data_IF_711284575567
#
_entry.id   IF_711284575567
#
_cell.length_a   1.000
_cell.length_b   1.000
_cell.length_c   1.000
_cell.angle_alpha   90.00
_cell.angle_beta   90.00
_cell.angle_gamma   90.00
#
_symmetry.space_group_name_H-M   'P 1'
#
loop_
_entity.id
_entity.type
_entity.pdbx_description
1 polymer ?
#
# COMPACT_ATOMS: atom_id res chain seq x y z
N UNK A 1 -20.95 -10.17 12.77
CA UNK A 1 -20.98 -11.84 12.50
C UNK A 1 -19.97 -12.49 12.77
N UNK A 2 -18.71 -12.78 11.92
CA UNK A 2 -17.26 -13.38 11.75
C UNK A 2 -16.25 -13.43 13.33
N UNK A 3 -16.19 -11.58 13.80
CA UNK A 3 -15.87 -11.63 14.93
C UNK A 3 -15.84 -11.91 16.43
N UNK A 4 -17.30 -12.78 15.95
CA UNK A 4 -17.79 -12.91 17.22
C UNK A 4 -17.89 -14.11 17.38
N UNK A 5 -17.32 -15.12 15.94
CA UNK A 5 -17.71 -16.66 16.12
C UNK A 5 -16.13 -17.24 16.76
N UNK A 6 -16.71 -17.94 17.88
CA UNK A 6 -15.31 -19.08 18.97
C UNK A 6 -14.74 -19.62 17.98
N UNK A 7 -14.51 -19.79 16.61
CA UNK A 7 -13.67 -20.28 16.01
C UNK A 7 -12.40 -19.58 15.61
N UNK A 8 -12.48 -18.09 15.80
CA UNK A 8 -11.99 -16.91 15.75
C UNK A 8 -11.63 -16.42 16.50
N UNK A 9 -11.65 -16.84 17.55
CA UNK A 9 -11.53 -15.95 18.90
C UNK A 9 -9.94 -15.81 19.23
N UNK A 10 -9.60 -14.64 19.25
CA UNK A 10 -7.69 -14.53 19.51
C UNK A 10 -7.55 -14.15 17.76
N UNK A 11 -7.88 -14.58 16.88
CA UNK A 11 -7.45 -14.28 15.56
C UNK A 11 -8.09 -13.26 14.94
N UNK A 12 -9.33 -13.05 15.16
CA UNK A 12 -9.60 -12.08 14.41
C UNK A 12 -10.35 -10.80 15.37
N UNK A 13 -10.05 -9.63 15.16
CA UNK A 13 -10.11 -8.51 16.34
C UNK A 13 -11.12 -7.67 15.01
N UNK A 14 -12.41 -6.47 15.69
CA UNK A 14 -13.15 -5.59 14.93
C UNK A 14 -13.18 -4.91 15.79
N UNK A 15 -12.38 -3.42 15.22
CA UNK A 15 -12.81 -2.22 16.28
C UNK A 15 -13.01 -1.13 15.24
N UNK A 16 -14.81 -0.86 15.90
CA UNK A 16 -14.73 0.21 14.93
C UNK A 16 -15.02 1.48 15.65
N UNK A 17 -13.28 2.47 15.87
CA UNK A 17 -13.37 3.03 16.42
C UNK A 17 -12.24 4.34 15.26
N UNK A 18 -11.76 5.39 15.65
CA UNK A 18 -11.00 6.31 14.77
C UNK A 18 -9.85 6.52 16.62
N UNK A 19 -8.99 5.85 15.82
CA UNK A 19 -7.44 5.93 17.10
C UNK A 19 -6.13 6.23 16.32
N UNK A 20 -5.61 6.99 16.35
CA UNK A 20 -4.24 7.19 15.27
C UNK A 20 -3.09 6.37 16.16
N UNK A 21 -3.31 6.23 17.36
CA UNK A 21 -2.10 5.71 18.21
C UNK A 21 -2.15 4.32 18.18
N UNK A 22 -3.56 3.77 18.03
CA UNK A 22 -3.82 1.94 17.76
C UNK A 22 -3.19 2.13 16.01
N UNK A 23 -3.70 2.81 15.36
CA UNK A 23 -3.44 2.39 14.05
C UNK A 23 -1.75 2.44 14.06
N UNK A 24 -1.33 3.34 14.16
CA UNK A 24 0.31 3.34 14.17
C UNK A 24 0.92 1.91 15.07
N UNK A 25 0.58 1.57 15.77
CA UNK A 25 0.55 0.30 16.78
C UNK A 25 0.19 -0.75 15.62
N UNK A 26 -1.11 -0.92 15.12
CA UNK A 26 -1.89 -2.04 13.72
C UNK A 26 -0.43 -1.92 12.86
N UNK A 27 0.07 -0.69 11.82
CA UNK A 27 1.25 -0.85 11.16
C UNK A 27 2.65 -1.12 11.57
N UNK A 28 2.55 -1.22 12.87
CA UNK A 28 4.37 -1.27 13.20
C UNK A 28 3.92 -3.28 13.51
N UNK A 29 3.16 -3.54 13.98
CA UNK A 29 3.06 -4.96 14.08
C UNK A 29 2.79 -6.21 12.37
N UNK A 30 1.98 -5.65 11.63
CA UNK A 30 1.75 -5.81 10.74
C UNK A 30 2.87 -6.54 9.56
N UNK A 31 2.66 -7.77 9.02
CA UNK A 31 3.40 -7.82 7.99
C UNK A 31 2.88 -7.46 6.31
N UNK A 32 1.15 -7.61 6.85
CA UNK A 32 0.53 -7.38 4.84
C UNK A 32 -1.05 -6.17 5.93
N UNK A 33 -0.94 -5.48 4.64
CA UNK A 33 -1.69 -4.60 4.56
C UNK A 33 -2.97 -4.72 3.95
N UNK A 34 -4.21 -5.29 4.06
CA UNK A 34 -5.33 -5.02 3.19
C UNK A 34 -6.12 -3.78 2.75
N UNK A 35 -5.60 -3.13 1.53
CA UNK A 35 -6.63 -2.23 0.96
C UNK A 35 -7.42 -2.49 -0.11
N UNK A 36 -9.04 -3.00 0.01
CA UNK A 36 -9.94 -3.68 -0.74
C UNK A 36 -10.55 -2.34 -1.08
N UNK A 37 -10.15 -1.19 -1.15
CA UNK A 37 -11.14 -0.34 -1.87
C UNK A 37 -11.74 0.18 -3.08
N UNK A 38 -13.10 -0.20 -3.39
CA UNK A 38 -13.55 -0.23 -4.72
C UNK A 38 -13.34 1.63 -5.28
N UNK A 39 -12.78 2.46 -4.84
CA UNK A 39 -12.48 3.81 -5.14
C UNK A 39 -11.50 4.22 -3.86
N UNK A 40 -10.68 4.60 -4.84
CA UNK A 40 -9.48 5.07 -4.10
C UNK A 40 -8.74 6.73 -5.15
N UNK A 41 -9.02 7.31 -4.76
CA UNK A 41 -8.40 8.56 -5.18
C UNK A 41 -6.88 9.48 -4.93
N UNK A 42 -5.92 9.14 -3.38
CA UNK A 42 -5.02 9.00 -3.67
C UNK A 42 -4.25 7.78 -3.06
N UNK A 43 -4.41 7.12 -2.17
CA UNK A 43 -3.67 5.87 -1.46
C UNK A 43 -2.62 5.76 -0.82
N UNK A 44 -2.80 7.01 0.69
CA UNK A 44 -1.74 7.50 1.46
C UNK A 44 -1.80 6.36 2.38
N UNK A 45 -2.33 5.11 2.44
CA UNK A 45 -2.31 4.32 3.81
C UNK A 45 -1.59 3.44 2.89
N UNK A 46 -1.28 3.10 2.09
CA UNK A 46 -0.30 1.90 1.41
C UNK A 46 0.86 2.43 1.37
N UNK A 47 1.29 3.91 1.57
CA UNK A 47 2.73 4.09 1.55
C UNK A 47 3.22 4.35 3.24
N UNK A 48 2.03 4.87 4.11
CA UNK A 48 2.13 4.41 5.25
C UNK A 48 2.17 2.92 5.65
N UNK A 49 1.61 2.08 5.39
CA UNK A 49 2.17 0.74 5.60
C UNK A 49 3.46 -0.20 4.94
N UNK A 50 3.90 0.59 4.17
CA UNK A 50 5.11 0.60 3.34
C UNK A 50 6.03 1.00 4.00
N UNK A 51 6.07 2.03 4.26
CA UNK A 51 7.23 3.12 5.84
C UNK A 51 7.02 2.38 7.04
N UNK A 52 6.03 1.72 7.48
CA UNK A 52 6.03 0.68 8.87
C UNK A 52 6.79 -1.14 8.20
N UNK A 53 6.85 -1.17 7.26
CA UNK A 53 7.50 -2.41 6.76
C UNK A 53 6.37 -3.50 5.89
N UNK A 54 5.22 -2.85 6.04
CA UNK A 54 4.09 -3.64 5.79
C UNK A 54 3.90 -4.23 4.27
N UNK A 55 3.90 -5.13 3.40
CA UNK A 55 3.42 -5.38 2.17
C UNK A 55 1.94 -5.22 2.08
N UNK A 56 1.83 -4.05 1.26
CA UNK A 56 0.24 -3.69 0.86
C UNK A 56 -0.50 -4.57 -0.39
N UNK A 57 -1.66 -5.07 0.21
CA UNK A 57 -2.57 -6.39 -0.70
C UNK A 57 -3.91 -5.30 -1.18
N UNK A 58 -3.91 -4.89 -2.26
CA UNK A 58 -4.61 -3.98 -3.09
C UNK A 58 -5.22 -4.37 -4.10
N UNK A 59 -6.51 -3.79 -3.85
CA UNK A 59 -7.72 -3.70 -5.42
C UNK A 59 -6.74 -2.60 -6.16
N UNK A 60 -5.84 -2.71 -7.20
CA UNK A 60 -5.65 -2.17 -8.45
C UNK A 60 -5.94 -0.65 -9.13
N UNK A 61 -6.82 0.09 -8.18
CA UNK A 61 -7.82 1.16 -8.71
C UNK A 61 -6.59 2.33 -8.35
N UNK A 62 -7.21 3.21 -8.99
CA UNK A 62 -7.03 4.96 -8.64
C UNK A 62 -5.38 5.19 -8.27
N UNK A 63 -5.28 5.73 -7.14
CA UNK A 63 -3.82 6.11 -6.36
C UNK A 63 -3.80 4.35 -6.03
N UNK A 64 -3.97 3.64 -5.58
CA UNK A 64 -3.19 2.10 -5.49
C UNK A 64 -2.32 1.47 -6.86
N UNK A 65 -2.83 2.20 -7.85
CA UNK A 65 -2.02 1.53 -8.74
C UNK A 65 -0.57 2.03 -8.69
N UNK A 66 -0.08 2.54 -8.09
CA UNK A 66 1.66 2.58 -7.63
C UNK A 66 1.98 1.47 -7.27
N UNK A 67 1.58 0.97 -6.35
CA UNK A 67 1.60 -0.80 -5.55
C UNK A 67 2.05 -1.77 -7.47
N UNK A 68 3.25 -1.89 -7.24
CA UNK A 68 3.84 -2.55 -8.31
C UNK A 68 3.79 -4.81 -7.99
N UNK A 69 2.64 -4.83 -8.40
CA UNK A 69 2.50 -6.72 -7.76
C UNK A 69 3.77 -7.38 -8.46
N UNK A 70 4.27 -8.03 -7.17
CA UNK A 70 4.83 -9.15 -6.92
C UNK A 70 6.17 -8.27 -6.66
N UNK A 71 6.75 -6.81 -6.46
CA UNK A 71 7.57 -6.29 -6.39
C UNK A 71 7.46 -5.44 -5.46
N UNK A 72 6.39 -4.71 -5.00
CA UNK A 72 6.46 -3.69 -4.03
C UNK A 72 5.26 -4.02 -2.98
N UNK A 73 4.42 -5.50 -3.27
CA UNK A 73 3.20 -5.37 -3.12
C UNK A 73 2.68 -6.46 -3.37
N UNK A 74 1.38 -6.61 -3.36
CA UNK A 74 0.48 -8.15 -3.90
C UNK A 74 -0.78 -6.93 -4.72
N UNK A 75 -1.26 -6.92 -6.07
CA UNK A 75 -2.24 -6.33 -6.22
C UNK A 75 -3.85 -6.83 -7.34
N UNK A 76 -4.50 -6.47 -7.46
CA UNK A 76 -5.11 -7.60 -8.14
C UNK A 76 -6.52 -6.46 -8.78
N UNK A 77 -6.80 -6.83 -10.01
CA UNK A 77 -7.53 -6.24 -10.64
C UNK A 77 -9.15 -5.87 -10.97
N UNK A 78 -9.54 -7.08 -10.81
CA UNK A 78 -11.16 -7.43 -10.64
C UNK A 78 -11.68 -7.14 -9.30
N UNK A 79 -12.17 -6.43 -8.59
CA UNK A 79 -12.96 -6.32 -7.50
C UNK A 79 -13.84 -7.21 -7.29
N UNK A 80 -13.59 -8.75 -6.86
CA UNK A 80 -14.02 -9.85 -6.79
C UNK A 80 -13.42 -10.62 -5.34
N UNK A 81 -14.60 -11.21 -4.42
CA UNK A 81 -13.78 -11.71 -3.30
C UNK A 81 -12.44 -13.07 -4.30
N UNK A 82 -12.74 -13.62 -5.25
CA UNK A 82 -11.98 -14.38 -5.54
C UNK A 82 -10.48 -13.84 -5.87
N UNK A 83 -10.79 -12.86 -6.35
CA UNK A 83 -9.10 -12.29 -7.00
C UNK A 83 -8.62 -11.32 -5.83
N UNK A 84 -9.63 -11.10 -4.91
CA UNK A 84 -8.80 -10.75 -3.33
C UNK A 84 -8.53 -11.87 -2.34
N UNK A 85 -9.18 -13.05 -2.80
CA UNK A 85 -8.75 -14.40 -2.15
C UNK A 85 -7.27 -15.13 -2.83
N UNK A 86 -7.14 -14.84 -4.01
CA UNK A 86 -6.09 -15.38 -4.87
C UNK A 86 -4.80 -14.78 -4.17
N UNK A 87 -4.86 -13.07 -4.64
CA UNK A 87 -4.06 -11.90 -3.56
C UNK A 87 -3.20 -12.15 -2.58
N UNK A 88 -4.17 -12.60 -1.37
CA UNK A 88 -4.06 -13.54 -0.35
C UNK A 88 -3.20 -14.16 -0.42
N UNK A 89 -3.43 -15.36 -0.90
CA UNK A 89 -2.45 -16.78 -1.39
C UNK A 89 -1.66 -16.20 -1.60
N UNK A 90 -1.21 -15.88 -2.81
CA UNK A 90 0.03 -15.26 -2.94
C UNK A 90 1.10 -14.54 -2.34
N UNK A 91 0.35 -13.76 -1.14
CA UNK A 91 1.40 -13.17 0.00
C UNK A 91 1.54 -13.96 0.93
N UNK A 92 0.57 -14.72 1.06
CA UNK A 92 0.72 -15.75 2.10
C UNK A 92 2.07 -17.09 1.60
N UNK A 93 2.11 -17.17 0.24
CA UNK A 93 2.81 -18.36 -0.06
C UNK A 93 4.36 -17.53 -0.41
N UNK A 94 4.31 -16.58 -0.40
CA UNK A 94 5.87 -15.34 -0.62
C UNK A 94 6.14 -15.54 0.80
N UNK A 95 5.21 -15.18 2.01
CA UNK A 95 5.78 -14.89 3.57
C UNK A 95 6.79 -16.20 3.67
N UNK A 96 6.38 -17.52 3.71
CA UNK A 96 7.42 -18.35 3.57
C UNK A 96 8.96 -17.65 2.90
N UNK A 97 8.80 -17.11 2.26
CA UNK A 97 10.65 -17.09 1.61
C UNK A 97 10.66 -15.47 2.37
N UNK A 98 11.18 -15.57 2.96
CA UNK A 98 12.11 -14.03 4.27
C UNK A 98 12.57 -13.54 3.09
N UNK A 99 13.77 -13.96 2.63
CA UNK A 99 14.25 -13.37 1.38
C UNK A 99 14.03 -12.11 0.61
N UNK A 100 12.83 -13.11 0.03
CA UNK A 100 11.57 -12.20 -1.06
C UNK A 100 10.88 -11.30 0.05
N UNK A 101 10.93 -11.63 1.22
CA UNK A 101 9.93 -10.40 1.53
C UNK A 101 10.29 -9.03 1.85
N UNK A 102 12.06 -9.56 2.20
CA UNK A 102 12.80 -8.08 2.70
C UNK A 102 12.90 -7.35 0.99
N UNK A 103 13.10 -8.18 0.03
CA UNK A 103 13.31 -7.45 -1.32
C UNK A 103 12.39 -6.69 -1.47
N UNK A 104 10.85 -7.28 -1.34
CA UNK A 104 10.28 -6.60 -1.93
C UNK A 104 10.14 -5.44 -0.83
N UNK A 105 10.01 -5.55 0.07
CA UNK A 105 9.98 -4.20 1.68
C UNK A 105 11.10 -3.28 1.42
N UNK A 106 12.30 -3.33 0.86
CA UNK A 106 13.47 -2.68 0.06
C UNK A 106 13.23 -1.85 -0.99
N UNK A 107 12.65 -2.52 -2.13
CA UNK A 107 12.14 -2.11 -3.33
C UNK A 107 11.22 -0.98 -2.92
N UNK A 108 10.03 -1.40 -1.99
CA UNK A 108 8.47 -0.23 -1.89
C UNK A 108 9.50 1.06 -1.26
N UNK A 109 10.51 0.88 -0.08
CA UNK A 109 10.67 2.26 0.08
C UNK A 109 11.92 2.76 -0.58
N UNK A 110 12.33 2.45 -1.73
CA UNK A 110 13.40 2.74 -2.27
C UNK A 110 12.20 3.54 -3.42
N UNK A 111 11.45 2.74 -4.03
CA UNK A 111 10.23 3.42 -4.59
C UNK A 111 9.64 4.84 -3.88
N UNK A 112 9.50 4.87 -3.16
CA UNK A 112 8.84 5.85 -2.35
C UNK A 112 10.00 7.40 -2.38
N UNK A 113 10.86 6.88 -1.78
CA UNK A 113 12.20 7.67 -1.49
C UNK A 113 12.24 8.46 -2.51
N UNK A 114 12.58 7.62 -3.75
CA UNK A 114 12.65 8.02 -5.42
C UNK A 114 11.80 8.51 -6.49
N UNK A 115 10.58 8.72 -6.31
CA UNK A 115 9.37 9.02 -6.83
C UNK A 115 8.56 9.55 -6.18
N UNK A 116 8.05 9.89 -4.71
CA UNK A 116 6.92 9.95 -4.20
C UNK A 116 7.25 11.01 -2.92
N UNK A 117 8.47 11.41 -2.67
CA UNK A 117 8.75 12.26 -1.71
C UNK A 117 8.64 13.88 -2.39
N UNK A 118 8.48 14.56 -1.05
CA UNK A 118 8.73 16.37 -1.78
C UNK A 118 9.57 16.69 -2.18
N UNK A 119 10.75 16.45 -2.17
CA UNK A 119 11.71 16.60 -2.44
C UNK A 119 12.04 16.41 -3.91
N UNK A 120 11.22 15.30 -4.77
CA UNK A 120 10.80 14.60 -6.02
C UNK A 120 10.22 15.32 -6.93
N UNK A 121 9.01 15.63 -5.94
CA UNK A 121 7.65 16.33 -6.36
C UNK A 121 8.27 17.69 -6.86
N UNK A 122 8.73 18.43 -5.53
CA UNK A 122 9.24 20.16 -5.83
C UNK A 122 9.74 20.39 -7.08
N UNK A 123 11.15 19.08 -7.62
CA UNK A 123 11.80 19.43 -8.57
C UNK A 123 10.67 19.30 -9.63
N UNK A 124 9.62 18.72 -10.31
CA UNK A 124 8.56 18.53 -11.13
C UNK A 124 8.01 19.38 -11.30
N UNK A 125 8.05 20.63 -10.12
CA UNK A 125 6.84 21.82 -9.83
C UNK A 125 7.73 23.07 -10.60
N UNK A 126 9.25 22.64 -10.13
CA UNK A 126 10.17 23.53 -10.63
C UNK A 126 10.61 23.57 -12.38
N UNK A 127 10.39 23.03 -12.92
CA UNK A 127 10.39 22.10 -13.96
C UNK A 127 9.14 22.73 -15.02
N UNK A 128 8.20 22.24 -14.40
CA UNK A 128 6.27 23.06 -14.93
C UNK A 128 6.67 24.68 -14.75
N UNK A 129 7.22 25.54 -13.53
CA UNK A 129 7.10 26.57 -13.67
C UNK A 129 8.37 27.11 -14.55
N UNK A 130 9.34 26.85 -15.14
CA UNK A 130 10.57 27.29 -16.01
C UNK A 130 9.73 26.80 -17.38
N UNK A 131 9.37 25.73 -17.71
CA UNK A 131 8.51 25.57 -18.54
C UNK A 131 7.37 26.55 -19.14
N UNK A 132 6.70 26.89 -18.15
CA UNK A 132 5.44 28.05 -18.47
C UNK A 132 6.12 29.01 -18.46
N UNK A 133 7.32 29.33 -18.05
CA UNK A 133 7.85 31.09 -18.13
C UNK A 133 8.68 31.15 -19.44
N UNK A 134 9.37 30.04 -19.71
CA UNK A 134 9.63 30.19 -21.22
C UNK A 134 8.84 30.00 -22.41
N UNK A 135 7.46 29.63 -22.52
CA UNK A 135 5.92 29.91 -23.32
C UNK A 135 5.67 30.93 -23.34
N UNK A 136 5.70 31.93 -22.05
CA UNK A 136 5.30 33.32 -22.35
C UNK A 136 6.36 34.13 -22.85
N UNK A 137 7.73 33.69 -23.38
CA UNK A 137 8.30 34.97 -23.76
C UNK A 137 8.12 34.92 -25.71
N UNK A 138 6.84 34.68 -26.12
CA UNK A 138 6.31 34.85 -27.50
C UNK A 138 5.46 36.08 -27.34
#
# INVERSE_FOLDING_TARGET
>A
AVARDPRYQGQLCFLRAYNPQLANQIYAAGDFFVIPSRYEPCGLTDYIAQLFGNLPIVHHIGGLVKVVDGVTGFAYRENSPENLCEALHRALAAFSDRPRIREMQAAALEKIQDQHTWKRVMQDYVQLYKTCRADKKL
#
